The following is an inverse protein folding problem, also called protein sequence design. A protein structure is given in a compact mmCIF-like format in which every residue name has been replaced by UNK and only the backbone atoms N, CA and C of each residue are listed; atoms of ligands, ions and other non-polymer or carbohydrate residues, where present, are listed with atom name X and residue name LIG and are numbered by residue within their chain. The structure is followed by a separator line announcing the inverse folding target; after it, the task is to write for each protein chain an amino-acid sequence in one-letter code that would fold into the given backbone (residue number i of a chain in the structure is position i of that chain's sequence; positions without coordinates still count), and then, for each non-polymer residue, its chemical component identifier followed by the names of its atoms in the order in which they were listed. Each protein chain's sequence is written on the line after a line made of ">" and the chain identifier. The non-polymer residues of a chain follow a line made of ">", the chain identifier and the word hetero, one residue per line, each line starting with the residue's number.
data_IF_232021527659
#
_entry.id   IF_232021527659
#
_cell.length_a   1.000
_cell.length_b   1.000
_cell.length_c   1.000
_cell.angle_alpha   90.00
_cell.angle_beta   90.00
_cell.angle_gamma   90.00
#
_symmetry.space_group_name_H-M   'P 1'
#
loop_
_entity.id
_entity.type
_entity.pdbx_description
1 polymer ?
#
# COMPACT_ATOMS: atom_id res chain seq x y z
N UNK A 1 23.33 7.61 14.78
CA UNK A 1 22.77 7.38 13.65
C UNK A 1 22.71 6.23 12.57
N UNK A 2 22.53 5.18 12.05
CA UNK A 2 23.33 4.54 11.10
C UNK A 2 23.02 4.79 9.69
N UNK A 3 22.23 5.86 9.54
CA UNK A 3 21.78 6.36 8.46
C UNK A 3 23.08 7.08 7.88
N UNK A 4 24.02 7.42 8.38
CA UNK A 4 25.34 8.59 8.05
C UNK A 4 26.23 7.52 7.39
N UNK A 5 26.03 6.19 7.70
CA UNK A 5 27.54 5.03 6.99
C UNK A 5 26.75 4.74 5.97
N UNK A 6 26.25 5.00 5.05
CA UNK A 6 25.27 4.58 3.51
C UNK A 6 26.27 5.53 2.94
N UNK A 7 27.01 4.26 2.33
CA UNK A 7 27.44 4.68 0.87
C UNK A 7 27.43 4.19 -0.53
N UNK A 8 27.29 5.32 -1.27
CA UNK A 8 26.84 4.48 -2.62
C UNK A 8 28.21 4.72 -3.53
N UNK A 9 27.92 2.68 -3.60
CA UNK A 9 28.47 2.50 -4.93
C UNK A 9 27.54 2.67 -5.96
N UNK A 10 28.38 3.30 -7.02
CA UNK A 10 27.88 3.48 -7.93
C UNK A 10 26.92 2.25 -9.16
N UNK A 11 26.10 1.45 -8.19
CA UNK A 11 24.99 0.59 -8.98
C UNK A 11 23.68 1.13 -8.31
N UNK A 12 22.72 0.78 -9.03
CA UNK A 12 21.20 0.89 -8.54
C UNK A 12 20.45 -0.48 -9.21
N UNK A 13 20.25 -1.13 -8.01
CA UNK A 13 19.43 -2.40 -8.39
C UNK A 13 18.14 -2.16 -7.77
N UNK A 14 17.30 -1.30 -8.63
CA UNK A 14 15.76 -0.97 -8.32
C UNK A 14 14.90 -2.38 -8.46
N UNK A 15 15.13 -3.01 -8.93
CA UNK A 15 14.07 -5.05 -9.04
C UNK A 15 14.52 -5.33 -7.58
N UNK A 16 15.65 -5.12 -7.12
CA UNK A 16 16.26 -5.93 -5.71
C UNK A 16 15.65 -5.74 -4.83
N UNK A 17 15.97 -4.00 -4.76
CA UNK A 17 15.35 -3.30 -3.24
C UNK A 17 13.78 -2.68 -3.43
N UNK A 18 13.01 -3.19 -4.47
CA UNK A 18 11.75 -3.31 -4.29
C UNK A 18 11.18 -4.63 -3.77
N UNK A 19 11.95 -5.89 -4.68
CA UNK A 19 11.71 -7.07 -4.22
C UNK A 19 11.74 -7.49 -2.35
N UNK A 20 12.99 -6.73 -2.15
CA UNK A 20 13.04 -6.76 -0.53
C UNK A 20 12.07 -6.25 0.07
N UNK A 21 11.92 -4.91 0.12
CA UNK A 21 10.96 -4.08 1.03
C UNK A 21 9.94 -4.48 0.69
N UNK A 22 9.40 -5.40 -1.07
CA UNK A 22 7.83 -5.77 -0.30
C UNK A 22 8.14 -7.46 0.30
N UNK A 23 9.01 -7.88 0.68
CA UNK A 23 9.00 -9.10 1.29
C UNK A 23 8.99 -8.76 2.56
N UNK A 24 10.07 -8.10 3.24
CA UNK A 24 9.73 -6.92 4.58
C UNK A 24 8.64 -7.36 4.83
N UNK A 25 7.33 -6.54 4.01
CA UNK A 25 6.58 -5.56 4.46
C UNK A 25 5.87 -7.20 4.10
N UNK A 26 5.46 -8.26 3.54
CA UNK A 26 5.02 -9.49 3.83
C UNK A 26 5.38 -10.19 4.81
N UNK A 27 6.35 -10.18 5.63
CA UNK A 27 7.20 -10.61 6.73
C UNK A 27 5.88 -10.13 8.14
N UNK A 28 5.43 -9.14 7.58
CA UNK A 28 4.85 -8.52 8.95
C UNK A 28 3.44 -9.29 9.71
N UNK A 29 3.56 -10.18 10.84
CA UNK A 29 2.78 -10.90 11.04
C UNK A 29 1.05 -10.40 11.20
N UNK A 30 1.24 -9.15 11.44
CA UNK A 30 -0.11 -8.41 11.90
C UNK A 30 0.33 -6.83 11.37
N UNK A 31 0.45 -6.44 10.13
CA UNK A 31 0.35 -5.22 9.23
C UNK A 31 -0.48 -4.65 9.41
N UNK A 32 -0.23 -3.38 9.88
CA UNK A 32 -0.97 -1.85 9.90
C UNK A 32 -1.62 -2.15 8.06
N UNK A 33 -3.10 -1.38 8.02
CA UNK A 33 -3.56 -1.39 7.14
C UNK A 33 -2.70 0.07 6.26
N UNK A 34 -2.29 0.89 6.50
CA UNK A 34 -1.22 1.89 5.41
C UNK A 34 0.14 1.34 5.47
N UNK A 35 0.53 1.25 4.72
CA UNK A 35 1.38 0.47 3.91
C UNK A 35 2.04 0.86 3.04
N UNK A 36 3.22 1.55 2.75
CA UNK A 36 4.21 2.23 2.01
C UNK A 36 5.58 2.01 1.74
N UNK A 37 5.97 2.13 0.46
CA UNK A 37 7.28 1.93 0.11
C UNK A 37 7.84 2.94 -0.38
N UNK A 38 8.49 3.75 -0.38
CA UNK A 38 9.20 4.74 -0.60
C UNK A 38 10.55 4.46 -1.24
N UNK A 39 10.31 4.75 -2.61
CA UNK A 39 11.95 4.21 -3.55
C UNK A 39 12.37 5.51 -3.47
N UNK A 40 13.81 5.99 -3.50
CA UNK A 40 15.10 7.52 -3.61
C UNK A 40 15.92 6.60 -4.51
N UNK A 41 16.11 7.58 -6.03
CA UNK A 41 17.12 7.37 -6.80
C UNK A 41 17.47 8.42 -6.95
N UNK A 42 18.73 8.64 -7.69
CA UNK A 42 19.25 9.55 -8.29
C UNK A 42 20.07 9.16 -9.80
N UNK A 43 19.62 7.83 -10.18
CA UNK A 43 20.29 7.15 -11.10
C UNK A 43 19.46 6.39 -12.00
N UNK A 44 20.17 5.40 -13.09
CA UNK A 44 19.63 4.40 -13.47
C UNK A 44 19.79 3.01 -13.05
N UNK A 45 18.38 2.50 -13.27
CA UNK A 45 18.51 0.96 -12.98
C UNK A 45 20.04 0.32 -13.90
N UNK A 46 21.25 -0.20 -13.09
CA UNK A 46 22.36 -0.86 -13.76
C UNK A 46 22.50 -2.01 -13.44
N UNK A 47 22.08 -2.44 -11.99
CA UNK A 47 22.05 -4.08 -11.67
C UNK A 47 20.89 -4.47 -11.81
N UNK A 48 21.47 -5.85 -11.47
CA UNK A 48 19.47 -7.02 -11.71
C UNK A 48 18.84 -6.78 -12.51
N UNK A 49 17.80 -6.63 -12.81
CA UNK A 49 16.66 -6.51 -13.44
C UNK A 49 16.48 -5.01 -13.93
N UNK A 50 17.40 -4.57 -15.25
CA UNK A 50 17.37 -3.24 -15.38
C UNK A 50 16.50 -2.35 -16.87
N UNK A 51 15.91 -3.65 -17.69
CA UNK A 51 14.95 -2.97 -18.36
C UNK A 51 13.99 -2.59 -17.81
N UNK A 52 13.16 -1.72 -18.00
CA UNK A 52 12.00 -0.92 -17.61
C UNK A 52 10.27 -2.23 -17.55
N UNK A 53 10.46 -3.09 -18.56
CA UNK A 53 9.11 -4.00 -18.52
C UNK A 53 9.60 -5.19 -17.47
N UNK A 54 10.77 -5.66 -17.61
CA UNK A 54 11.08 -6.63 -16.14
C UNK A 54 11.01 -6.00 -14.99
N UNK A 55 11.61 -4.64 -14.47
CA UNK A 55 11.11 -3.88 -13.49
C UNK A 55 9.57 -4.18 -13.11
N UNK A 56 8.80 -3.19 -13.72
CA UNK A 56 7.45 -3.21 -13.73
C UNK A 56 6.75 -4.88 -13.72
N UNK A 57 6.98 -5.38 -14.12
CA UNK A 57 6.48 -7.12 -13.92
C UNK A 57 6.87 -7.36 -12.49
N UNK A 58 8.34 -7.21 -11.73
CA UNK A 58 8.87 -7.47 -10.87
C UNK A 58 8.08 -6.51 -9.73
N UNK A 59 8.14 -5.40 -9.94
CA UNK A 59 7.16 -4.23 -8.88
C UNK A 59 5.56 -4.69 -8.88
N UNK A 60 4.83 -5.07 -9.95
CA UNK A 60 3.42 -5.35 -10.11
C UNK A 60 3.56 -7.08 -9.37
N UNK A 61 4.42 -8.04 -9.62
CA UNK A 61 4.01 -9.19 -8.73
C UNK A 61 4.47 -9.10 -7.48
N UNK A 62 5.50 -8.32 -6.93
CA UNK A 62 5.96 -8.22 -5.50
C UNK A 62 5.16 -7.92 -4.51
N UNK A 63 4.55 -6.19 -4.66
CA UNK A 63 3.24 -5.74 -4.29
C UNK A 63 1.74 -6.18 -4.43
N UNK A 64 1.37 -7.34 -5.49
CA UNK A 64 0.31 -7.73 -6.17
C UNK A 64 -0.98 -6.59 -6.25
N UNK A 65 -0.43 -6.10 -7.36
CA UNK A 65 -1.29 -4.96 -7.42
C UNK A 65 -1.59 -5.29 -9.16
N UNK A 66 -2.25 -5.32 -9.63
CA UNK A 66 -3.31 -5.68 -10.77
C UNK A 66 -2.46 -4.76 -12.38
N UNK A 67 -1.51 -5.43 -12.69
CA UNK A 67 -1.03 -5.02 -13.73
C UNK A 67 -1.76 -4.32 -15.06
N UNK A 68 -1.26 -3.08 -15.21
CA UNK A 68 -2.90 -2.40 -16.65
C UNK A 68 -2.31 -3.05 -18.05
N UNK A 69 -1.53 -3.94 -18.20
CA UNK A 69 -1.43 -5.24 -19.27
C UNK A 69 -1.01 -6.14 -18.21
N UNK A 70 -1.30 -7.86 -18.87
CA UNK A 70 -0.72 -9.27 -18.14
C UNK A 70 0.05 -9.42 -19.54
N UNK A 71 1.16 -9.67 -19.09
CA UNK A 71 2.62 -10.12 -19.81
C UNK A 71 2.98 -11.55 -19.22
N UNK A 72 3.34 -12.23 -20.54
CA UNK A 72 3.14 -13.18 -20.11
C UNK A 72 4.60 -13.85 -19.06
N UNK A 73 5.50 -12.66 -18.64
CA UNK A 73 6.25 -12.59 -17.68
C UNK A 73 6.10 -12.34 -16.27
N UNK A 74 4.79 -11.64 -16.47
CA UNK A 74 3.70 -10.86 -15.11
C UNK A 74 3.25 -12.08 -14.82
N UNK A 75 2.53 -13.11 -15.75
CA UNK A 75 2.25 -14.40 -15.25
C UNK A 75 2.59 -15.42 -14.49
N UNK A 76 4.12 -15.90 -14.89
CA UNK A 76 5.26 -16.67 -14.61
C UNK A 76 5.79 -15.86 -13.18
N UNK A 77 5.79 -14.79 -13.14
CA UNK A 77 6.58 -14.30 -11.98
C UNK A 77 5.52 -14.30 -10.66
N UNK A 78 4.20 -13.63 -11.22
CA UNK A 78 3.14 -14.19 -10.24
C UNK A 78 2.47 -15.89 -9.64
N UNK A 79 2.81 -16.75 -10.54
CA UNK A 79 3.07 -18.01 -10.36
C UNK A 79 4.25 -18.68 -9.35
N UNK A 80 5.56 -18.18 -9.47
CA UNK A 80 6.46 -18.33 -8.92
C UNK A 80 6.63 -17.97 -7.35
N UNK A 81 5.96 -16.47 -7.41
CA UNK A 81 6.18 -15.66 -6.42
C UNK A 81 5.18 -16.31 -5.32
N UNK A 82 4.07 -16.81 -5.88
CA UNK A 82 2.79 -17.53 -5.34
C UNK A 82 3.19 -19.24 -4.64
N UNK A 83 4.44 -19.76 -5.68
CA UNK A 83 4.55 -20.75 -5.18
C UNK A 83 5.37 -21.31 -3.68
N UNK A 84 6.26 -19.92 -3.45
CA UNK A 84 7.04 -19.74 -2.29
C UNK A 84 6.59 -19.33 -0.77
N UNK A 85 5.58 -18.86 -1.79
CA UNK A 85 4.29 -19.21 -0.46
C UNK A 85 2.95 -19.65 0.30
N UNK A 86 3.58 -21.18 0.57
CA UNK A 86 3.55 -22.26 0.88
C UNK A 86 1.83 -21.85 2.07
N UNK A 87 1.39 -20.89 2.24
CA UNK A 87 -0.37 -20.46 3.49
C UNK A 87 -0.89 -19.83 2.72
N UNK A 88 -2.22 -20.39 3.02
CA UNK A 88 -3.54 -19.62 2.74
C UNK A 88 -3.23 -18.45 3.01
N UNK A 89 -4.04 -17.36 1.74
CA UNK A 89 -3.73 -16.27 1.69
C UNK A 89 -4.53 -15.31 3.25
N UNK A 90 -3.79 -14.92 3.71
CA UNK A 90 -4.19 -13.92 4.90
C UNK A 90 -4.39 -12.44 3.40
N UNK A 91 -5.61 -12.13 4.14
CA UNK A 91 -6.08 -11.17 2.89
C UNK A 91 -4.81 -9.68 3.78
N UNK A 92 -3.72 -9.27 2.92
CA UNK A 92 -2.74 -8.58 2.88
C UNK A 92 -3.38 -6.63 2.62
N UNK A 93 -3.38 -6.18 3.11
CA UNK A 93 -3.54 -4.52 2.70
C UNK A 93 -2.84 -4.28 1.79
N UNK A 94 -3.11 -3.48 0.86
CA UNK A 94 -2.34 -3.09 -0.32
C UNK A 94 -1.09 -2.46 0.12
N UNK A 95 -0.40 -2.45 -0.59
CA UNK A 95 1.32 -1.50 -0.54
C UNK A 95 1.10 -0.77 -1.80
N UNK A 96 1.32 0.95 -1.07
CA UNK A 96 1.57 1.78 -1.72
C UNK A 96 3.18 2.10 -2.63
N UNK A 97 3.57 2.33 -3.43
CA UNK A 97 4.94 2.73 -3.70
C UNK A 97 4.85 3.72 -4.48
N UNK A 98 5.70 5.13 -3.44
CA UNK A 98 6.49 6.41 -3.78
C UNK A 98 7.64 6.23 -4.76
N UNK A 99 7.74 6.88 -5.42
CA UNK A 99 9.08 6.78 -6.05
C UNK A 99 10.01 8.53 -6.23
N UNK A 100 10.96 8.82 -6.07
CA UNK A 100 11.86 10.20 -5.48
C UNK A 100 12.73 10.16 -7.00
N UNK A 101 13.18 10.67 -7.59
CA UNK A 101 13.69 10.66 -8.52
C UNK A 101 14.90 11.95 -8.26
N UNK A 102 16.17 12.10 -8.13
CA UNK A 102 16.61 12.82 -7.18
C UNK A 102 17.81 13.57 -8.76
N UNK A 103 17.91 14.81 -9.37
CA UNK A 103 18.70 15.40 -10.04
C UNK A 103 18.48 15.10 -11.25
N UNK A 104 18.74 15.38 -12.54
CA UNK A 104 18.09 15.38 -13.80
C UNK A 104 18.21 14.34 -14.91
N UNK A 105 19.86 13.55 -14.33
CA UNK A 105 19.88 11.97 -15.18
C UNK A 105 19.43 10.58 -14.43
N UNK A 106 17.88 10.98 -14.22
CA UNK A 106 17.47 9.28 -13.68
C UNK A 106 15.80 9.38 -14.74
N UNK A 107 16.12 8.03 -14.85
CA UNK A 107 14.30 7.18 -15.81
C UNK A 107 13.67 8.23 -15.08
N UNK A 108 12.86 9.52 -15.57
CA UNK A 108 11.43 10.29 -14.71
C UNK A 108 10.02 9.44 -14.99
N UNK A 109 10.29 8.28 -16.17
CA UNK A 109 9.32 7.86 -16.93
C UNK A 109 9.40 6.31 -16.17
N UNK A 110 10.43 5.84 -15.94
CA UNK A 110 10.34 4.36 -15.07
C UNK A 110 9.55 4.20 -14.00
N UNK A 111 9.87 5.30 -13.20
CA UNK A 111 9.71 5.96 -11.83
C UNK A 111 8.36 6.15 -11.84
N UNK A 112 7.85 6.86 -12.75
CA UNK A 112 6.36 7.11 -12.84
C UNK A 112 5.63 6.07 -12.75
N UNK A 113 5.75 5.16 -13.64
CA UNK A 113 5.10 3.82 -14.31
C UNK A 113 5.05 2.63 -12.72
N UNK A 114 6.84 3.24 -12.04
CA UNK A 114 6.72 2.04 -10.75
C UNK A 114 5.73 2.67 -9.78
N UNK A 115 5.46 3.81 -9.45
CA UNK A 115 4.66 4.68 -8.57
C UNK A 115 2.66 4.03 -9.10
N UNK A 116 2.82 4.21 -10.45
CA UNK A 116 1.54 4.24 -11.15
C UNK A 116 0.97 2.49 -10.95
N UNK A 117 2.10 1.45 -10.65
CA UNK A 117 1.69 0.09 -10.49
C UNK A 117 0.77 0.04 -9.15
N UNK A 118 0.46 1.09 -8.32
CA UNK A 118 -0.16 0.67 -7.01
C UNK A 118 -1.24 1.83 -7.11
N UNK A 119 -2.05 1.58 -6.54
CA UNK A 119 -3.48 2.54 -6.06
C UNK A 119 -2.31 3.52 -5.22
N UNK A 120 -3.02 5.05 -5.19
CA UNK A 120 -1.89 5.87 -4.66
C UNK A 120 -0.51 6.66 -4.51
N UNK A 121 -0.03 5.80 -5.44
CA UNK A 121 1.18 5.54 -5.31
C UNK A 121 2.00 7.05 -6.72
N UNK A 122 2.44 7.73 -5.80
CA UNK A 122 3.00 9.17 -6.14
C UNK A 122 4.67 9.14 -6.98
N UNK A 123 5.00 9.72 -8.22
CA UNK A 123 6.12 10.08 -8.57
C UNK A 123 6.69 11.41 -8.06
N UNK A 124 7.70 11.92 -7.51
CA UNK A 124 8.10 12.99 -7.00
C UNK A 124 9.70 12.78 -8.11
N UNK A 125 9.58 14.52 -8.50
CA UNK A 125 10.86 14.86 -8.80
C UNK A 125 11.41 16.08 -7.96
N UNK A 126 12.95 15.69 -7.61
CA UNK A 126 13.46 15.97 -6.62
C UNK A 126 14.79 16.88 -7.81
N UNK A 127 14.85 18.12 -7.81
CA UNK A 127 15.91 19.19 -8.11
C UNK A 127 16.88 19.88 -7.54
N UNK A 128 16.72 19.87 -6.40
CA UNK A 128 17.10 20.54 -5.20
C UNK A 128 16.86 19.70 -3.78
N UNK A 129 17.57 19.91 -2.65
CA UNK A 129 17.82 19.48 -1.62
C UNK A 129 16.68 20.38 -0.84
N UNK A 130 16.42 21.12 -1.21
CA UNK A 130 14.97 22.42 -0.52
C UNK A 130 13.76 21.61 -0.55
N UNK A 131 13.70 20.49 -2.22
CA UNK A 131 12.26 20.10 -2.18
C UNK A 131 12.35 18.47 -1.52
N UNK A 132 13.03 18.03 -1.23
CA UNK A 132 12.83 16.70 -0.81
C UNK A 132 12.48 17.38 0.23
N UNK A 133 12.18 17.93 1.25
CA UNK A 133 11.18 18.20 2.27
C UNK A 133 9.86 18.44 2.36
N UNK A 134 9.54 19.15 1.17
CA UNK A 134 8.46 19.30 0.51
C UNK A 134 7.68 17.73 -0.09
N UNK A 135 8.36 17.24 -0.50
CA UNK A 135 7.45 16.19 -1.53
C UNK A 135 7.61 14.82 -0.54
N UNK A 136 8.43 14.89 0.33
CA UNK A 136 8.48 13.87 1.87
C UNK A 136 7.16 14.33 2.16
N UNK A 137 6.83 15.70 2.40
CA UNK A 137 6.05 16.31 3.47
C UNK A 137 4.39 15.87 2.83
N UNK A 138 4.34 15.60 1.44
CA UNK A 138 2.93 15.59 0.38
C UNK A 138 3.11 13.71 0.71
N UNK A 139 4.22 13.41 0.44
CA UNK A 139 3.81 11.61 0.17
C UNK A 139 3.62 11.32 1.79
N UNK A 140 3.87 12.24 2.91
CA UNK A 140 3.73 11.25 4.46
C UNK A 140 2.49 12.05 4.44
N UNK A 141 2.00 12.99 4.09
CA UNK A 141 0.86 13.51 4.50
C UNK A 141 -0.56 12.80 3.61
N UNK A 142 -0.31 12.33 2.47
CA UNK A 142 -0.92 11.25 2.21
C UNK A 142 -1.16 9.77 3.10
N UNK A 143 0.18 9.27 3.15
CA UNK A 143 -0.20 8.25 4.16
C UNK A 143 -0.59 8.69 5.42
N UNK A 144 -0.63 10.00 6.23
CA UNK A 144 -1.02 9.97 7.14
C UNK A 144 -2.31 10.66 7.39
N UNK A 145 -3.13 10.59 6.25
CA UNK A 145 -4.60 10.97 5.98
C UNK A 145 -5.13 9.87 6.75
N UNK A 146 -4.29 8.39 7.58
CA UNK A 146 -5.85 7.90 8.12
C UNK A 146 -5.67 8.16 9.45
N UNK A 147 -6.78 8.21 9.68
CA UNK A 147 -7.42 8.79 11.44
C UNK A 147 -7.12 7.83 12.15
N UNK A 148 -8.17 7.20 11.50
CA UNK A 148 -8.51 5.79 12.42
C UNK A 148 -8.03 4.73 11.94
N UNK A 149 -7.57 3.56 12.46
CA UNK A 149 -7.56 2.04 11.98
C UNK A 149 -8.31 0.93 12.48
N UNK A 150 -9.05 0.29 11.60
CA UNK A 150 -10.03 -0.68 12.77
C UNK A 150 -11.07 0.07 13.60
N UNK A 151 -11.52 0.68 13.23
CA UNK A 151 -12.80 1.20 13.57
C UNK A 151 -13.97 0.07 13.76
N UNK A 152 -14.55 0.37 14.92
CA UNK A 152 -15.70 -0.89 14.73
C UNK A 152 -16.24 0.13 15.55
N UNK A 153 -18.09 -0.15 14.24
CA UNK A 153 -19.29 0.35 14.96
C UNK A 153 -19.96 -0.71 15.89
N UNK A 154 -20.15 0.03 17.35
CA UNK A 154 -20.80 -1.15 17.88
C UNK A 154 -22.50 -0.39 18.56
N UNK A 155 -23.45 -1.12 18.07
CA UNK A 155 -24.55 -0.75 18.06
C UNK A 155 -25.33 -1.11 19.01
N UNK A 156 -26.00 -0.76 19.80
CA UNK A 156 -26.92 -1.24 21.28
C UNK A 156 -28.11 -0.77 21.26
N UNK A 157 -29.17 -1.57 21.73
CA UNK A 157 -30.81 -0.76 21.70
C UNK A 157 -30.81 -0.62 23.54
N UNK A 158 -31.34 0.24 23.55
CA UNK A 158 -31.72 0.11 25.12
C UNK A 158 -33.28 -1.09 25.52
N UNK A 159 -33.16 -1.41 26.96
CA UNK A 159 -34.37 -2.70 27.27
C UNK A 159 -35.78 -1.97 26.51
N UNK A 160 -36.36 -3.13 26.15
CA UNK A 160 -37.77 -3.07 25.48
C UNK A 160 -37.71 -2.24 23.68
N UNK A 161 -36.69 -2.35 23.10
CA UNK A 161 -36.67 -2.06 22.05
C UNK A 161 -35.68 -3.49 20.85
N UNK A 162 -36.22 -3.57 20.04
CA UNK A 162 -35.25 -4.35 19.06
C UNK A 162 -34.31 -3.62 17.73
N UNK A 163 -33.45 -3.73 17.90
CA UNK A 163 -32.50 -3.81 16.50
C UNK A 163 -33.37 -4.64 15.32
N UNK A 164 -34.20 -4.50 14.19
CA UNK A 164 -34.36 -5.07 13.48
C UNK A 164 -33.75 -5.48 12.18
N UNK A 165 -32.62 -4.71 12.03
CA UNK A 165 -31.90 -5.01 10.44
C UNK A 165 -30.65 -3.70 10.57
N UNK A 166 -29.54 -4.11 10.38
CA UNK A 166 -28.25 -3.46 9.75
C UNK A 166 -28.05 -3.18 8.55
N UNK A 167 -27.97 -2.05 8.06
CA UNK A 167 -27.92 -2.60 5.79
C UNK A 167 -26.12 -2.22 5.78
N UNK A 168 -25.41 -3.06 6.24
CA UNK A 168 -23.90 -3.06 6.00
C UNK A 168 -23.62 -4.42 5.90
N UNK A 169 -22.60 -4.44 4.67
CA UNK A 169 -21.89 -5.38 4.07
C UNK A 169 -21.29 -6.64 5.29
N UNK A 170 -20.62 -5.79 6.01
CA UNK A 170 -19.94 -6.11 7.23
C UNK A 170 -20.07 -6.44 8.83
N UNK A 171 -21.35 -6.39 8.71
CA UNK A 171 -22.25 -5.88 9.79
C UNK A 171 -22.04 -7.49 10.45
N UNK A 172 -21.73 -7.89 11.63
CA UNK A 172 -21.94 -9.45 12.52
C UNK A 172 -22.64 -9.97 12.69
N UNK A 173 -22.78 -11.13 12.82
CA UNK A 173 -24.15 -11.92 13.08
C UNK A 173 -24.92 -11.26 14.66
N UNK A 174 -26.27 -10.99 14.49
CA UNK A 174 -26.56 -9.88 15.74
C UNK A 174 -26.48 -11.17 16.85
N UNK A 175 -26.25 -10.40 17.74
CA UNK A 175 -26.04 -11.31 18.98
C UNK A 175 -27.12 -10.28 20.03
N UNK A 176 -28.24 -10.83 20.10
CA UNK A 176 -28.87 -10.39 20.98
C UNK A 176 -29.61 -8.67 20.88
N UNK A 177 -29.68 -8.51 21.93
CA UNK A 177 -30.18 -6.15 21.62
C UNK A 177 -28.55 -5.66 20.85
N UNK A 178 -27.44 -6.33 20.44
CA UNK A 178 -26.35 -5.45 19.89
C UNK A 178 -25.67 -6.09 18.52
N UNK A 179 -25.49 -5.17 17.72
CA UNK A 179 -24.41 -5.46 16.63
C UNK A 179 -23.22 -4.98 16.34
N UNK A 180 -22.41 -5.51 15.65
CA UNK A 180 -21.04 -4.88 15.44
C UNK A 180 -20.74 -4.61 13.77
N UNK A 181 -20.55 -3.15 13.58
CA UNK A 181 -20.13 -3.49 12.24
C UNK A 181 -18.57 -2.64 11.98
N UNK A 182 -18.06 -3.51 11.14
CA UNK A 182 -16.69 -3.60 10.88
C UNK A 182 -16.57 -2.39 9.74
N UNK A 183 -16.10 -1.49 10.13
CA UNK A 183 -15.88 0.30 9.89
C UNK A 183 -14.47 -0.20 8.68
N UNK A 184 -12.99 -0.59 9.43
CA UNK A 184 -11.76 -0.66 9.01
C UNK A 184 -11.61 1.05 9.13
N UNK A 185 -10.53 1.51 8.12
CA UNK A 185 -9.87 2.71 8.35
C UNK A 185 -10.72 3.97 7.64
N UNK A 186 -10.12 4.75 8.81
CA UNK A 186 -10.90 5.90 8.01
C UNK A 186 -9.85 7.26 7.71
N UNK A 187 -9.75 7.77 6.99
CA UNK A 187 -9.28 8.95 6.08
C UNK A 187 -9.74 9.90 6.77
N UNK A 188 -8.55 11.12 6.64
CA UNK A 188 -9.26 12.62 6.81
C UNK A 188 -10.04 12.93 6.42
N UNK A 189 -11.39 13.73 7.03
CA UNK A 189 -12.48 14.13 6.28
C UNK A 189 -13.36 13.03 5.16
N UNK A 190 -13.31 11.56 5.70
CA UNK A 190 -14.25 10.95 5.13
C UNK A 190 -14.98 10.55 6.01
N UNK A 191 -16.34 10.48 5.73
CA UNK A 191 -17.71 10.40 6.44
C UNK A 191 -18.28 9.09 5.89
N UNK A 192 -19.10 8.38 6.74
CA UNK A 192 -19.32 6.67 6.46
C UNK A 192 -20.91 6.80 7.27
N UNK A 193 -21.94 6.57 6.74
CA UNK A 193 -23.32 6.12 6.61
C UNK A 193 -23.28 5.08 7.20
N UNK A 194 -24.29 4.61 8.27
CA UNK A 194 -24.27 3.49 8.87
C UNK A 194 -26.14 3.05 9.05
N UNK A 195 -26.95 2.75 7.80
CA UNK A 195 -28.76 2.74 8.34
C UNK A 195 -28.81 1.44 9.12
N UNK A 196 -29.67 1.61 9.60
CA UNK A 196 -30.21 0.80 10.64
C UNK A 196 -31.80 1.07 10.92
N UNK A 197 -32.52 -0.01 11.48
CA UNK A 197 -33.78 -0.52 11.94
C UNK A 197 -34.04 -0.49 13.20
N UNK A 198 -35.29 0.39 14.34
CA UNK A 198 -34.96 -0.05 15.68
C UNK A 198 -36.59 0.10 15.77
N UNK A 199 -36.84 -0.96 16.00
CA UNK A 199 -38.48 -1.17 16.65
C UNK A 199 -38.24 -0.64 18.15
N UNK A 200 -39.12 0.11 18.66
CA UNK A 200 -39.65 0.33 20.01
C UNK A 200 -40.55 0.01 21.27
#
# INVERSE_FOLDING_TARGET
>A
SKIKNIRTRGCTNLSGGIGMGAQEMRAVETPNAVRTIFVLTDGHANQGVSDPEGILAITAGCLGAKPGRETPITRCVSKVLRKRSGSKSKNHYPITIHTFGYGTDHDHKLLQDISKTTEGGTYYFVDSDSNVASAFGDALGGVFSVVAQNAVLNISVPPGSRLTSVHHDKKSNQVGESCKVNLGDFYAEESRDVLFEVTL
#
